data_IF_666958111568
#
_entry.id   IF_666958111568
#
_cell.length_a   1.000
_cell.length_b   1.000
_cell.length_c   1.000
_cell.angle_alpha   90.00
_cell.angle_beta   90.00
_cell.angle_gamma   90.00
#
_symmetry.space_group_name_H-M   'P 1'
#
loop_
_entity.id
_entity.type
_entity.pdbx_description
1 polymer ?
#
# COMPACT_ATOMS: atom_id res chain seq x y z
N UNK A 1 -7.96 15.42 -2.94
CA UNK A 1 -8.92 15.18 -4.37
C UNK A 1 -8.52 13.81 -4.58
N UNK A 2 -9.59 12.87 -5.24
CA UNK A 2 -9.15 11.78 -5.62
C UNK A 2 -8.73 11.21 -6.88
N UNK A 3 -8.08 10.60 -7.41
CA UNK A 3 -8.04 10.27 -9.13
C UNK A 3 -8.32 8.84 -9.63
N UNK A 4 -9.33 8.57 -10.02
CA UNK A 4 -9.08 6.93 -10.26
C UNK A 4 -8.87 6.62 -11.84
N UNK A 5 -8.80 7.17 -12.59
CA UNK A 5 -7.99 7.74 -14.12
C UNK A 5 -9.30 7.81 -14.78
N UNK A 6 -9.30 6.92 -15.59
CA UNK A 6 -10.92 6.82 -16.87
C UNK A 6 -11.81 5.93 -15.96
N UNK A 7 -11.65 5.44 -14.65
CA UNK A 7 -12.96 4.78 -14.39
C UNK A 7 -14.33 5.37 -14.08
N UNK A 8 -14.22 6.71 -13.33
CA UNK A 8 -15.38 7.52 -13.06
C UNK A 8 -14.75 9.17 -12.28
N UNK A 9 -15.64 10.03 -12.38
CA UNK A 9 -15.13 11.41 -12.43
C UNK A 9 -15.83 11.87 -10.79
N UNK A 10 -15.12 11.70 -10.07
CA UNK A 10 -14.96 12.54 -8.84
C UNK A 10 -15.72 13.79 -8.52
N UNK A 11 -15.72 14.66 -9.36
CA UNK A 11 -16.19 16.10 -9.98
C UNK A 11 -17.82 16.10 -9.81
N UNK A 12 -18.20 14.81 -10.47
CA UNK A 12 -19.92 14.71 -11.05
C UNK A 12 -20.17 13.62 -10.07
N UNK A 13 -19.79 13.40 -8.79
CA UNK A 13 -20.31 12.64 -7.75
C UNK A 13 -20.55 11.13 -9.05
N UNK A 14 -19.14 11.07 -9.91
CA UNK A 14 -19.39 9.94 -10.56
C UNK A 14 -19.21 8.85 -10.30
N UNK A 15 -18.50 8.75 -9.11
CA UNK A 15 -17.34 7.52 -8.42
C UNK A 15 -18.54 7.12 -7.31
N UNK A 16 -19.47 7.23 -7.30
CA UNK A 16 -20.19 6.99 -5.85
C UNK A 16 -20.44 5.39 -6.12
N UNK A 17 -20.77 5.10 -7.43
CA UNK A 17 -21.31 3.61 -7.80
C UNK A 17 -20.11 2.58 -7.32
N UNK A 18 -19.01 3.04 -6.91
CA UNK A 18 -17.99 1.66 -6.59
C UNK A 18 -18.37 1.40 -5.38
N UNK A 19 -19.50 2.01 -4.36
CA UNK A 19 -19.70 1.42 -3.12
C UNK A 19 -20.23 0.14 -3.21
N UNK A 20 -21.22 -0.09 -4.21
CA UNK A 20 -21.63 -1.57 -4.35
C UNK A 20 -20.36 -2.80 -4.45
N UNK A 21 -19.50 -1.85 -5.43
CA UNK A 21 -18.09 -3.27 -6.02
C UNK A 21 -17.40 -3.06 -4.40
N UNK A 22 -17.22 -2.01 -3.84
CA UNK A 22 -16.24 -2.00 -2.29
C UNK A 22 -17.12 -3.02 -0.99
N UNK A 23 -18.18 -2.79 -1.47
CA UNK A 23 -19.55 -3.81 -0.58
C UNK A 23 -19.26 -5.37 -1.04
N UNK A 24 -18.83 -5.51 -2.62
CA UNK A 24 -19.07 -6.87 -3.28
C UNK A 24 -17.62 -7.46 -2.22
N UNK A 25 -16.45 -6.69 -2.94
CA UNK A 25 -15.16 -7.33 -2.00
C UNK A 25 -15.35 -7.26 -0.46
N UNK A 26 -15.98 -6.64 0.22
CA UNK A 26 -16.02 -6.93 1.50
C UNK A 26 -16.55 -8.02 2.32
N UNK A 27 -17.94 -8.34 1.29
CA UNK A 27 -18.43 -9.77 1.47
C UNK A 27 -18.05 -10.77 1.30
N UNK A 28 -16.72 -11.16 0.39
CA UNK A 28 -16.20 -12.10 0.30
C UNK A 28 -15.12 -12.30 0.95
N UNK A 29 -14.60 -11.31 2.23
CA UNK A 29 -13.95 -11.02 3.24
C UNK A 29 -12.65 -10.34 2.48
N UNK A 30 -12.45 -9.76 1.27
CA UNK A 30 -11.24 -9.08 0.63
C UNK A 30 -11.49 -7.50 1.13
N UNK A 31 -10.44 -7.39 1.89
CA UNK A 31 -10.05 -5.71 2.66
C UNK A 31 -9.90 -4.80 1.39
N UNK A 32 -10.39 -3.88 1.65
CA UNK A 32 -10.49 -2.36 0.52
C UNK A 32 -9.97 -1.13 1.21
N UNK A 33 -8.79 -0.86 0.73
CA UNK A 33 -8.00 0.19 1.68
C UNK A 33 -8.00 1.69 0.30
N UNK A 34 -7.92 2.73 0.60
CA UNK A 34 -7.92 4.08 0.02
C UNK A 34 -6.39 4.22 -0.11
N UNK A 35 -5.82 4.42 -0.93
CA UNK A 35 -4.14 4.89 -0.91
C UNK A 35 -4.22 6.06 -1.13
N UNK A 36 -3.14 7.01 -0.07
CA UNK A 36 -2.61 8.16 -0.40
C UNK A 36 -1.55 7.90 -1.04
N UNK A 37 -1.27 9.67 -1.78
CA UNK A 37 0.04 9.77 -2.24
C UNK A 37 0.25 8.86 -3.80
N UNK A 38 1.34 7.87 -3.62
CA UNK A 38 1.19 7.73 -5.38
C UNK A 38 2.41 8.17 -6.16
N UNK A 39 3.66 7.44 -7.07
CA UNK A 39 4.44 8.37 -7.68
C UNK A 39 4.19 9.52 -8.51
N UNK A 40 3.15 10.25 -8.80
CA UNK A 40 2.26 11.30 -9.13
C UNK A 40 1.39 12.28 -8.49
N UNK A 41 2.12 13.52 -7.78
CA UNK A 41 1.23 14.57 -7.59
C UNK A 41 1.65 15.53 -6.88
N UNK A 42 1.39 16.02 -6.05
CA UNK A 42 1.15 17.18 -5.16
C UNK A 42 1.03 17.34 -3.67
N UNK A 43 1.02 16.20 -3.20
CA UNK A 43 0.84 16.01 -1.39
C UNK A 43 2.09 15.94 -0.73
N UNK A 44 1.80 16.51 0.50
CA UNK A 44 2.23 16.62 1.74
C UNK A 44 1.93 17.23 3.04
N UNK A 45 1.70 17.02 4.06
CA UNK A 45 1.56 17.70 5.59
C UNK A 45 2.70 18.80 5.64
N UNK A 46 1.88 20.17 6.42
CA UNK A 46 2.73 21.43 6.57
C UNK A 46 2.99 21.57 8.27
N UNK A 47 2.24 20.46 8.97
CA UNK A 47 1.68 20.27 10.35
C UNK A 47 1.02 19.07 10.99
N UNK A 48 1.27 19.20 12.34
CA UNK A 48 0.71 18.10 13.11
C UNK A 48 -0.92 18.35 13.17
N UNK A 49 -1.20 19.63 12.87
CA UNK A 49 -2.70 20.42 12.94
C UNK A 49 -3.14 19.93 11.69
N UNK A 50 -2.27 20.07 9.85
CA UNK A 50 -3.05 19.78 9.14
C UNK A 50 -3.08 18.34 8.66
N UNK A 51 -2.36 17.49 9.44
CA UNK A 51 -2.14 15.74 9.71
C UNK A 51 -4.00 15.50 10.07
N UNK A 52 -3.92 16.47 11.28
CA UNK A 52 -5.15 16.18 11.82
C UNK A 52 -6.52 16.12 11.27
N UNK A 53 -6.23 17.81 10.30
CA UNK A 53 -7.83 17.76 9.03
C UNK A 53 -8.05 16.99 8.41
N UNK A 54 -6.48 16.88 7.78
CA UNK A 54 -6.61 15.44 6.48
C UNK A 54 -7.28 13.94 7.09
N UNK A 55 -6.79 13.43 8.55
CA UNK A 55 -7.45 12.53 9.35
C UNK A 55 -8.67 12.45 9.39
N UNK A 56 -9.43 13.62 9.52
CA UNK A 56 -10.54 13.96 9.85
C UNK A 56 -11.28 14.19 8.50
N UNK A 57 -10.71 14.56 6.94
CA UNK A 57 -11.36 14.12 6.22
C UNK A 57 -11.15 13.00 5.40
N UNK A 58 -10.65 11.80 5.81
CA UNK A 58 -10.51 10.68 5.52
C UNK A 58 -11.53 10.02 6.51
N UNK A 59 -11.66 10.04 7.46
CA UNK A 59 -12.60 9.65 8.75
C UNK A 59 -13.88 9.86 7.56
N UNK A 60 -14.38 10.90 7.66
CA UNK A 60 -15.41 11.51 7.58
C UNK A 60 -16.02 11.13 5.80
N UNK A 61 -15.41 11.07 4.88
CA UNK A 61 -15.30 10.63 3.84
C UNK A 61 -15.18 9.75 3.14
N UNK A 62 -14.22 8.32 3.40
CA UNK A 62 -14.22 7.19 3.20
C UNK A 62 -14.17 6.40 4.37
N UNK A 63 -13.95 6.37 5.56
CA UNK A 63 -14.18 5.29 6.62
C UNK A 63 -15.74 5.38 7.31
N UNK A 64 -15.72 5.14 8.90
CA UNK A 64 -16.83 5.36 9.44
C UNK A 64 -17.34 6.53 9.83
N UNK A 65 -16.74 8.24 9.75
CA UNK A 65 -17.58 9.13 9.95
C UNK A 65 -18.42 9.44 8.76
N UNK A 66 -19.12 10.90 8.74
CA UNK A 66 -20.82 10.97 7.96
C UNK A 66 -19.83 12.79 7.14
N UNK A 67 -20.07 12.40 5.97
CA UNK A 67 -20.75 13.41 5.10
C UNK A 67 -21.37 13.17 4.00
N UNK A 68 -22.02 14.48 3.92
CA UNK A 68 -22.74 14.00 2.60
C UNK A 68 -22.29 14.74 1.12
N UNK A 69 -21.10 14.95 0.68
CA UNK A 69 -20.39 14.47 -0.07
C UNK A 69 -18.95 13.39 -0.37
N UNK A 70 -19.26 12.12 -0.08
CA UNK A 70 -18.47 10.99 -0.45
C UNK A 70 -18.27 10.53 -1.35
N UNK A 71 -16.41 10.65 -2.22
CA UNK A 71 -16.57 10.43 -3.45
C UNK A 71 -16.32 8.69 -3.49
N UNK A 72 -16.55 8.10 -3.03
CA UNK A 72 -17.05 6.60 -3.45
C UNK A 72 -18.72 5.52 -3.20
N UNK A 73 -18.96 7.07 -2.15
CA UNK A 73 -20.47 6.42 -1.86
C UNK A 73 -20.52 6.35 -0.66
N UNK A 74 -21.58 5.14 0.03
CA UNK A 74 -21.66 5.07 1.62
C UNK A 74 -21.22 3.87 2.29
N UNK A 75 -20.36 3.13 0.84
CA UNK A 75 -18.98 2.13 1.80
C UNK A 75 -17.87 2.60 2.45
N UNK A 76 -18.07 1.94 3.58
CA UNK A 76 -16.89 2.47 4.82
C UNK A 76 -15.67 1.37 4.59
N UNK A 77 -14.75 2.34 4.14
CA UNK A 77 -13.39 1.24 3.59
C UNK A 77 -12.60 0.67 5.09
N UNK A 78 -12.06 -0.42 4.54
CA UNK A 78 -11.25 -0.82 5.34
C UNK A 78 -10.14 0.30 6.21
N UNK A 79 -9.66 0.74 5.44
CA UNK A 79 -8.09 1.33 5.98
C UNK A 79 -7.77 2.26 4.69
N UNK A 80 -6.82 2.92 5.09
CA UNK A 80 -5.58 3.61 4.69
C UNK A 80 -4.39 3.30 4.43
N UNK A 81 -4.15 3.14 3.34
CA UNK A 81 -2.63 2.78 2.49
C UNK A 81 -1.65 4.06 2.39
N UNK A 82 -0.55 4.06 2.88
CA UNK A 82 0.53 5.12 3.08
C UNK A 82 1.73 4.39 1.80
N UNK A 83 0.92 5.85 0.66
CA UNK A 83 1.53 5.33 -0.41
C UNK A 83 2.90 7.01 -0.86
N UNK A 84 3.48 7.15 -0.07
CA UNK A 84 3.73 8.29 0.27
C UNK A 84 5.44 8.13 -0.79
N UNK A 85 5.79 8.87 -1.82
CA UNK A 85 7.18 8.33 -2.59
C UNK A 85 7.75 9.99 -3.00
N UNK A 86 7.15 10.85 -2.39
CA UNK A 86 7.70 12.32 -2.69
C UNK A 86 7.11 13.39 -1.24
N UNK A 87 7.64 14.65 -1.78
CA UNK A 87 6.90 15.98 -0.80
C UNK A 87 7.91 15.58 0.27
N UNK A 88 6.64 16.01 1.57
CA UNK A 88 7.87 16.27 3.04
C UNK A 88 8.04 15.10 3.23
N UNK A 89 8.54 14.97 4.55
CA UNK A 89 9.31 13.62 5.44
C UNK A 89 8.31 13.83 6.31
N UNK A 90 7.87 14.83 7.00
CA UNK A 90 6.97 14.73 8.32
C UNK A 90 5.65 15.01 8.72
N UNK A 91 4.86 14.70 9.54
CA UNK A 91 3.90 14.64 9.95
C UNK A 91 2.93 12.88 9.60
N UNK A 92 3.74 12.44 8.87
CA UNK A 92 2.69 11.07 8.32
C UNK A 92 2.84 10.06 9.54
N UNK A 93 3.65 10.56 10.45
CA UNK A 93 3.18 9.59 11.98
C UNK A 93 2.34 9.86 12.66
N UNK A 94 2.09 11.62 12.71
CA UNK A 94 0.92 12.13 13.09
C UNK A 94 -0.39 11.58 12.29
N UNK A 95 -0.35 11.85 11.26
CA UNK A 95 -1.55 11.09 10.74
C UNK A 95 -1.79 9.70 11.20
N UNK A 96 -0.75 8.87 11.09
CA UNK A 96 -0.70 7.57 11.38
C UNK A 96 -1.83 7.48 12.72
N UNK A 97 -1.14 8.23 13.49
CA UNK A 97 -1.67 8.22 14.89
C UNK A 97 -3.21 9.04 15.07
N UNK A 98 -3.61 9.55 14.35
CA UNK A 98 -4.97 10.55 14.15
C UNK A 98 -5.89 9.22 13.82
N UNK A 99 -5.45 8.68 12.20
CA UNK A 99 -6.00 7.62 12.27
C UNK A 99 -6.83 6.33 12.48
N UNK A 100 -5.34 6.26 13.61
CA UNK A 100 -5.55 5.09 14.80
C UNK A 100 -5.94 5.23 15.43
N UNK A 101 -6.29 6.05 15.78
CA UNK A 101 -7.51 7.01 17.36
C UNK A 101 -8.83 6.75 16.85
N UNK A 102 -9.30 6.73 15.25
CA UNK A 102 -10.64 6.82 15.33
C UNK A 102 -11.25 5.38 15.28
N UNK A 103 -10.06 4.03 15.20
CA UNK A 103 -10.87 2.66 15.37
C UNK A 103 -11.23 2.34 17.11
N UNK A 104 -10.75 3.33 17.86
CA UNK A 104 -11.70 3.64 19.41
C UNK A 104 -12.79 3.98 19.27
N UNK A 105 -13.59 4.51 17.88
CA UNK A 105 -14.79 4.95 17.72
C UNK A 105 -15.88 4.04 16.74
N UNK A 106 -15.36 2.75 16.51
CA UNK A 106 -16.22 1.58 15.82
C UNK A 106 -15.45 1.05 15.19
N UNK A 107 -15.67 0.48 13.83
CA UNK A 107 -14.66 -0.22 13.16
C UNK A 107 -13.13 0.35 12.93
N UNK A 108 -12.31 -1.01 13.38
CA UNK A 108 -10.57 -0.83 13.42
C UNK A 108 -11.15 -0.31 11.87
N UNK A 109 -9.77 0.86 11.97
CA UNK A 109 -9.10 1.27 10.88
C UNK A 109 -7.92 0.61 10.60
N UNK A 110 -7.74 -0.01 9.81
CA UNK A 110 -6.44 -0.52 9.10
C UNK A 110 -5.48 0.48 8.75
N UNK A 111 -3.96 0.49 8.26
CA UNK A 111 -3.16 0.96 8.48
C UNK A 111 -2.08 0.02 7.46
N UNK A 112 -1.42 0.51 5.87
CA UNK A 112 -0.89 -0.20 5.30
C UNK A 112 0.11 1.04 4.73
N UNK A 113 0.91 0.54 4.32
CA UNK A 113 2.12 1.67 3.79
C UNK A 113 3.20 0.77 2.95
N UNK A 114 3.62 1.30 1.55
CA UNK A 114 4.25 1.11 0.52
C UNK A 114 5.81 2.15 0.50
N UNK A 115 6.22 1.60 2.19
CA UNK A 115 7.90 2.62 1.21
C UNK A 115 8.36 1.72 0.36
N UNK A 116 9.45 2.57 -0.47
CA UNK A 116 10.36 1.79 -1.39
C UNK A 116 11.22 0.83 -0.39
N UNK A 117 12.04 -0.32 -1.07
CA UNK A 117 13.26 -1.21 -0.73
C UNK A 117 14.17 -0.46 -0.11
N UNK A 118 14.73 0.80 -0.24
CA UNK A 118 15.83 1.44 0.40
C UNK A 118 15.39 1.61 2.29
N UNK A 119 16.44 1.36 3.03
CA UNK A 119 15.82 1.21 4.46
C UNK A 119 16.62 2.07 5.05
N UNK A 120 16.75 2.97 5.99
CA UNK A 120 15.23 3.05 6.35
C UNK A 120 14.54 4.23 4.67
N UNK A 121 13.09 3.95 5.21
CA UNK A 121 12.53 4.72 3.64
C UNK A 121 12.63 6.43 4.32
N UNK A 122 12.64 6.82 3.51
CA UNK A 122 12.88 8.57 3.66
C UNK A 122 11.43 9.44 4.04
N UNK A 123 10.49 8.46 3.39
CA UNK A 123 8.89 9.58 3.30
C UNK A 123 8.35 8.63 4.23
N UNK A 124 7.76 7.23 4.95
CA UNK A 124 6.98 7.14 5.77
C UNK A 124 7.96 6.32 6.85
N UNK A 125 9.17 6.41 6.89
CA UNK A 125 10.01 5.53 7.95
C UNK A 125 9.68 6.55 9.04
N UNK A 126 9.53 7.35 9.42
CA UNK A 126 9.18 7.76 10.57
C UNK A 126 7.53 7.31 11.48
N UNK A 127 6.50 7.16 10.43
CA UNK A 127 5.12 6.72 10.44
C UNK A 127 5.44 5.01 11.02
N UNK A 128 6.28 4.50 10.28
CA UNK A 128 6.52 3.10 10.24
C UNK A 128 7.06 2.52 11.57
N UNK A 129 7.76 3.21 12.33
CA UNK A 129 8.62 2.95 13.80
C UNK A 129 7.12 3.74 15.11
N UNK A 130 6.19 4.21 14.72
CA UNK A 130 4.91 4.16 15.75
C UNK A 130 4.48 3.00 15.76
N UNK A 131 4.49 1.57 15.16
CA UNK A 131 4.12 0.45 15.59
C UNK A 131 2.69 0.40 15.19
N UNK A 132 1.81 1.01 14.49
CA UNK A 132 0.65 1.26 14.01
C UNK A 132 0.34 0.46 13.11
N UNK A 133 1.05 0.27 11.88
CA UNK A 133 0.75 -0.60 10.69
C UNK A 133 0.44 -1.62 10.51
N UNK A 134 -0.80 -2.05 10.07
CA UNK A 134 -1.32 -3.78 9.77
C UNK A 134 -0.07 -4.22 8.92
N UNK A 135 -0.25 -3.47 7.50
CA UNK A 135 0.55 -4.62 6.38
C UNK A 135 1.49 -3.86 5.40
N UNK A 136 2.67 -4.29 5.74
CA UNK A 136 3.65 -3.18 4.82
C UNK A 136 3.93 -3.81 3.67
N UNK A 137 4.11 -3.45 2.59
CA UNK A 137 4.25 -3.89 1.47
C UNK A 137 5.58 -2.95 0.88
N UNK A 138 6.84 -3.60 0.87
CA UNK A 138 7.90 -2.69 0.57
C UNK A 138 7.98 -2.91 -0.81
N UNK A 139 8.13 -1.93 -1.48
CA UNK A 139 8.42 -1.93 -3.04
C UNK A 139 9.62 -2.56 -3.08
N UNK A 140 9.73 -3.57 -3.64
CA UNK A 140 10.64 -4.19 -4.32
C UNK A 140 11.37 -3.88 -5.90
N UNK A 141 11.13 -2.59 -6.52
CA UNK A 141 11.39 -2.26 -7.79
C UNK A 141 11.62 -0.61 -7.69
N UNK A 142 12.25 -0.27 -9.13
CA UNK A 142 12.52 1.20 -9.21
C UNK A 142 13.70 1.32 -8.05
N UNK A 143 14.48 0.42 -7.77
CA UNK A 143 15.62 0.58 -6.86
C UNK A 143 16.58 -0.25 -6.89
N UNK A 144 17.54 -0.06 -7.95
CA UNK A 144 18.63 -1.26 -8.08
C UNK A 144 19.21 -1.31 -6.83
N UNK A 145 19.63 -0.63 -5.64
CA UNK A 145 20.61 -1.41 -4.27
C UNK A 145 19.38 -2.54 -3.49
N UNK A 146 17.98 -2.72 -4.05
CA UNK A 146 17.56 -3.62 -3.24
C UNK A 146 16.83 -4.44 -3.66
N UNK A 147 16.51 -4.13 -4.83
CA UNK A 147 15.45 -5.36 -6.37
C UNK A 147 16.49 -5.95 -6.67
N UNK A 148 15.29 -7.33 -7.51
CA UNK A 148 15.73 -8.23 -8.20
C UNK A 148 16.50 -7.46 -9.06
N UNK A 149 17.94 -8.05 -9.86
CA UNK A 149 18.15 -8.06 -11.35
C UNK A 149 18.80 -9.01 -11.95
N UNK A 150 18.58 -9.15 -13.18
CA UNK A 150 18.11 -10.39 -13.50
C UNK A 150 19.46 -11.39 -13.57
N UNK A 151 19.05 -12.36 -12.76
CA UNK A 151 20.14 -14.05 -12.23
C UNK A 151 20.48 -13.36 -10.69
N UNK A 152 20.42 -11.78 -10.30
CA UNK A 152 20.64 -11.61 -8.93
C UNK A 152 19.13 -11.10 -8.35
N UNK A 153 19.23 -12.07 -7.18
CA UNK A 153 18.53 -11.76 -5.80
C UNK A 153 18.82 -11.74 -4.57
N UNK A 154 20.24 -11.68 -4.29
CA UNK A 154 21.09 -11.46 -2.97
C UNK A 154 20.48 -10.05 -2.46
N UNK A 155 20.54 -8.90 -3.30
CA UNK A 155 20.08 -7.38 -2.82
C UNK A 155 18.69 -7.72 -2.30
N UNK A 156 18.13 -7.91 -3.02
CA UNK A 156 16.55 -8.22 -2.60
C UNK A 156 16.22 -8.92 -1.02
N UNK A 157 17.05 -10.31 -1.19
CA UNK A 157 16.74 -10.91 0.20
C UNK A 157 17.09 -10.29 1.16
N UNK A 158 18.64 -9.82 1.37
CA UNK A 158 18.68 -8.74 2.07
C UNK A 158 18.35 -7.73 2.72
N UNK A 159 17.49 -6.96 1.90
CA UNK A 159 16.53 -5.83 2.02
C UNK A 159 15.26 -6.69 2.63
N UNK A 160 15.07 -7.90 2.48
CA UNK A 160 14.12 -8.05 3.12
C UNK A 160 14.17 -8.77 4.33
N UNK A 161 15.38 -9.67 4.99
CA UNK A 161 15.36 -9.48 6.32
C UNK A 161 15.92 -8.51 6.62
N UNK A 162 16.23 -7.11 6.56
CA UNK A 162 16.27 -5.89 7.20
C UNK A 162 14.87 -5.22 7.72
N UNK A 163 14.15 -5.45 6.57
CA UNK A 163 12.94 -4.86 6.27
C UNK A 163 12.11 -5.89 7.80
N UNK A 164 12.02 -7.11 7.64
CA UNK A 164 11.27 -7.93 8.40
C UNK A 164 12.12 -7.88 10.13
N UNK A 165 13.24 -7.75 10.30
CA UNK A 165 14.01 -7.37 11.16
C UNK A 165 13.77 -6.23 12.32
N UNK A 166 13.20 -5.00 11.39
CA UNK A 166 13.53 -3.93 12.13
C UNK A 166 12.26 -3.17 12.17
N UNK A 167 11.33 -2.93 11.34
CA UNK A 167 10.03 -2.61 11.69
C UNK A 167 9.22 -3.41 12.37
N UNK A 168 8.35 -2.57 12.85
CA UNK A 168 7.22 -2.96 13.64
C UNK A 168 6.09 -3.33 12.89
N UNK A 169 5.90 -4.39 12.14
CA UNK A 169 4.41 -4.20 11.19
C UNK A 169 3.71 -5.93 11.53
N UNK A 170 2.97 -6.04 11.81
CA UNK A 170 2.38 -7.41 11.52
C UNK A 170 2.54 -8.38 10.74
N UNK A 171 2.48 -8.08 9.35
CA UNK A 171 2.73 -8.55 8.21
C UNK A 171 3.56 -7.69 7.34
N UNK A 172 4.32 -8.39 6.66
CA UNK A 172 4.96 -7.59 5.72
C UNK A 172 4.99 -8.35 3.80
N UNK A 173 5.08 -7.64 2.86
CA UNK A 173 4.56 -8.41 1.93
C UNK A 173 5.68 -8.05 0.77
N UNK A 174 5.94 -8.77 -0.08
CA UNK A 174 7.23 -8.51 -1.16
C UNK A 174 6.16 -8.08 -2.47
N UNK A 175 6.37 -6.56 -2.27
CA UNK A 175 5.84 -5.69 -3.31
C UNK A 175 6.38 -5.74 -4.65
N UNK A 176 6.05 -6.48 -6.38
CA UNK A 176 6.81 -6.26 -7.46
C UNK A 176 5.76 -5.55 -8.40
N UNK A 177 6.59 -5.65 -9.54
CA UNK A 177 5.51 -5.65 -10.55
C UNK A 177 5.24 -6.54 -11.50
N UNK A 178 3.78 -6.37 -11.88
CA UNK A 178 3.23 -7.52 -12.27
C UNK A 178 3.62 -7.72 -13.83
N UNK A 179 4.82 -6.90 -14.64
CA UNK A 179 4.80 -6.90 -15.91
C UNK A 179 6.20 -5.70 -15.65
N UNK A 180 7.01 -6.44 -17.13
CA UNK A 180 8.08 -5.64 -17.05
C UNK A 180 7.67 -4.21 -17.55
N UNK A 181 6.58 -4.17 -18.11
CA UNK A 181 6.33 -2.73 -18.38
C UNK A 181 5.50 -1.54 -17.30
N UNK A 182 5.32 -2.14 -16.19
CA UNK A 182 4.81 -1.46 -14.91
C UNK A 182 5.49 -1.01 -13.88
N UNK A 183 7.25 -0.95 -14.18
CA UNK A 183 7.81 0.05 -13.45
C UNK A 183 9.55 0.27 -14.27
N UNK A 184 10.01 0.85 -13.83
CA UNK A 184 11.39 1.27 -14.79
C UNK A 184 12.54 0.17 -14.48
N UNK A 185 12.51 -0.80 -13.65
CA UNK A 185 13.47 -1.50 -13.00
C UNK A 185 12.67 -2.74 -12.02
N UNK A 186 13.40 -3.69 -11.73
CA UNK A 186 12.86 -4.67 -11.03
C UNK A 186 12.18 -5.91 -10.88
N UNK A 187 11.39 -5.91 -12.41
CA UNK A 187 10.22 -7.17 -12.61
C UNK A 187 11.39 -8.61 -12.59
N UNK A 188 10.96 -9.31 -11.74
CA UNK A 188 10.97 -10.74 -11.62
C UNK A 188 10.26 -11.96 -12.53
N UNK A 189 10.57 -12.49 -13.79
CA UNK A 189 10.56 -13.77 -13.75
C UNK A 189 9.86 -14.42 -12.76
N UNK A 190 8.69 -15.14 -13.49
CA UNK A 190 7.87 -16.31 -12.33
C UNK A 190 8.62 -17.37 -12.07
N UNK A 191 9.44 -17.84 -12.91
CA UNK A 191 10.70 -19.09 -12.51
C UNK A 191 11.42 -18.67 -11.47
N UNK A 192 12.19 -17.20 -11.40
CA UNK A 192 13.05 -16.73 -10.75
C UNK A 192 12.48 -16.24 -9.39
N UNK A 193 11.28 -15.95 -9.22
CA UNK A 193 9.83 -15.74 -8.33
C UNK A 193 10.16 -16.57 -7.18
N UNK A 194 9.73 -18.28 -7.61
CA UNK A 194 8.66 -19.26 -7.30
C UNK A 194 10.54 -19.90 -7.41
N UNK A 195 11.21 -19.96 -7.80
CA UNK A 195 12.28 -20.76 -7.16
C UNK A 195 13.56 -20.08 -6.96
N UNK A 196 13.75 -18.87 -6.46
CA UNK A 196 14.45 -18.19 -6.15
C UNK A 196 14.93 -17.67 -4.46
N UNK A 197 13.15 -16.79 -5.43
CA UNK A 197 13.27 -15.62 -4.29
C UNK A 197 12.22 -15.63 -3.32
N UNK A 198 11.13 -16.72 -3.27
CA UNK A 198 10.09 -17.05 -2.75
C UNK A 198 10.52 -17.62 -1.48
N UNK A 199 11.13 -19.31 -1.73
CA UNK A 199 12.16 -19.87 -0.57
C UNK A 199 12.85 -19.30 0.55
N UNK A 200 13.91 -18.37 0.31
CA UNK A 200 14.40 -17.75 1.38
C UNK A 200 13.46 -16.92 2.20
N UNK A 201 12.43 -16.01 1.24
CA UNK A 201 11.72 -14.81 2.13
C UNK A 201 10.55 -15.84 3.49
N UNK A 202 9.78 -16.88 2.62
CA UNK A 202 8.80 -17.20 3.50
C UNK A 202 9.18 -17.80 4.76
N UNK A 203 10.02 -17.90 4.91
CA UNK A 203 10.57 -18.24 6.06
C UNK A 203 10.46 -17.49 7.30
N UNK A 204 10.15 -15.94 7.17
CA UNK A 204 9.50 -15.28 8.38
C UNK A 204 8.61 -15.68 8.33
N UNK A 205 8.74 -15.35 9.90
CA UNK A 205 6.96 -14.90 10.28
C UNK A 205 6.51 -14.31 10.03
N UNK A 206 6.73 -12.90 9.80
CA UNK A 206 6.35 -12.05 8.92
C UNK A 206 5.94 -11.69 8.09
N UNK A 207 6.31 -12.96 6.84
CA UNK A 207 5.56 -12.94 5.64
C UNK A 207 4.28 -13.37 5.44
N UNK A 208 3.49 -12.09 4.71
CA UNK A 208 2.42 -11.80 4.86
C UNK A 208 1.98 -12.33 3.10
N UNK A 209 2.64 -12.25 1.53
CA UNK A 209 2.68 -12.80 1.00
C UNK A 209 3.29 -11.94 -0.21
N UNK A 210 2.61 -11.27 -1.51
CA UNK A 210 2.69 -10.36 -2.49
C UNK A 210 1.91 -9.50 -2.62
N UNK A 211 2.36 -8.14 -3.15
CA UNK A 211 1.44 -7.31 -3.60
C UNK A 211 2.36 -6.90 -5.23
N UNK A 212 1.44 -6.66 -6.04
CA UNK A 212 1.24 -6.78 -7.40
C UNK A 212 0.99 -4.93 -8.06
N UNK A 213 1.95 -4.37 -8.55
CA UNK A 213 1.54 -2.88 -9.02
C UNK A 213 1.49 -3.45 -10.85
N UNK A 214 0.35 -3.60 -11.47
CA UNK A 214 -0.95 -3.08 -10.64
C UNK A 214 -1.60 -4.52 -11.68
N UNK A 215 -3.19 -3.88 -11.26
CA UNK A 215 -3.89 -4.71 -11.87
C UNK A 215 -3.77 -4.59 -12.93
N UNK A 216 -3.95 -3.62 -13.78
CA UNK A 216 -3.70 -3.34 -15.27
C UNK A 216 -3.01 -4.55 -16.14
N UNK A 217 -1.58 -4.51 -15.60
CA UNK A 217 -0.56 -5.04 -15.89
C UNK A 217 -0.38 -6.51 -15.87
N UNK A 218 -1.52 -7.32 -14.13
CA UNK A 218 -1.36 -8.23 -13.88
C UNK A 218 -2.55 -8.85 -15.03
N UNK A 219 -3.76 -8.05 -15.46
CA UNK A 219 -4.44 -8.93 -16.60
C UNK A 219 -3.80 -8.84 -17.92
N UNK A 220 -2.87 -8.12 -18.21
CA UNK A 220 -2.09 -8.40 -19.47
C UNK A 220 -1.26 -9.79 -19.26
N UNK A 221 -0.77 -10.04 -18.02
CA UNK A 221 0.28 -11.13 -18.24
C UNK A 221 -0.08 -12.16 -17.31
N UNK A 222 -1.09 -12.03 -16.79
CA UNK A 222 -1.80 -13.19 -15.82
C UNK A 222 -0.44 -13.64 -14.91
N UNK A 223 0.37 -12.64 -14.25
CA UNK A 223 1.65 -12.81 -12.96
C UNK A 223 0.94 -13.44 -11.66
N UNK A 224 -0.36 -12.62 -11.12
CA UNK A 224 -0.95 -12.90 -10.17
C UNK A 224 -1.13 -15.00 -10.35
N UNK A 225 -1.94 -14.84 -11.32
CA UNK A 225 -2.07 -16.36 -12.03
C UNK A 225 -0.89 -17.54 -11.56
N UNK A 226 0.03 -17.15 -12.19
CA UNK A 226 1.02 -17.86 -12.05
C UNK A 226 1.71 -17.79 -10.77
N UNK A 227 1.77 -17.47 -10.01
CA UNK A 227 2.04 -17.48 -8.58
C UNK A 227 0.96 -18.08 -7.57
N UNK A 228 -0.02 -17.97 -7.77
CA UNK A 228 -0.69 -18.21 -6.71
C UNK A 228 -0.65 -19.48 -5.87
N UNK A 229 -0.77 -20.50 -6.62
CA UNK A 229 -0.19 -21.81 -5.85
C UNK A 229 1.30 -21.68 -4.78
N UNK A 230 2.05 -20.67 -5.23
CA UNK A 230 3.51 -20.54 -4.78
C UNK A 230 3.22 -19.33 -3.38
N UNK A 231 2.65 -18.48 -3.36
CA UNK A 231 2.44 -17.49 -2.22
C UNK A 231 1.39 -17.78 -1.11
#
# INVERSE_FOLDING_TARGET
>A
MINLAGHCDPYSNGCTGLSSDIKSCQAKGIKVMLSIGGGAGSYYLTSAEDAREVATYLWNNFLGGTSSSRPLGDAVLDGIDFDIEEGTIQHWDDLAKYLSGYSKRGKKVYLTAAPQCPFPDAWVGSALKTGLFDYVWVQFYNNPPCQYTSGSFGNLVDAWKQWTTDIPATKIFLGLPAALAAAGSGFIPVADLTSKVLPPIKGSIKYGGVILWSKYYDDQTGYSSSIKSHV
#
